data_IF_576421251554
#
_entry.id   IF_576421251554
#
_cell.length_a   1.000
_cell.length_b   1.000
_cell.length_c   1.000
_cell.angle_alpha   90.00
_cell.angle_beta   90.00
_cell.angle_gamma   90.00
#
_symmetry.space_group_name_H-M   'P 1'
#
loop_
_entity.id
_entity.type
_entity.pdbx_description
1 polymer ?
#
# COMPACT_ATOMS: atom_id res chain seq x y z
N UNK A 1 -13.31 14.82 5.23
CA UNK A 1 -12.21 14.88 4.35
C UNK A 1 -10.87 14.37 4.62
N UNK A 2 -10.54 13.33 4.05
CA UNK A 2 -10.00 12.42 4.37
C UNK A 2 -8.41 12.66 4.14
N UNK A 3 -7.20 12.60 5.20
CA UNK A 3 -5.91 13.24 5.84
C UNK A 3 -5.10 11.94 5.05
N UNK A 4 -4.37 12.58 4.11
CA UNK A 4 -3.19 11.39 3.70
C UNK A 4 -1.47 11.60 4.41
N UNK A 5 -0.96 10.31 4.85
CA UNK A 5 -0.23 10.57 6.26
C UNK A 5 0.72 10.14 6.12
N UNK A 6 1.91 10.00 6.35
CA UNK A 6 2.90 8.76 6.76
C UNK A 6 1.88 7.54 7.89
N UNK A 7 1.73 6.29 7.57
CA UNK A 7 1.79 5.49 8.41
C UNK A 7 2.41 5.07 10.08
N UNK A 8 1.65 4.88 10.53
CA UNK A 8 2.58 4.56 12.48
C UNK A 8 2.23 3.35 12.90
N UNK A 9 2.61 2.92 13.79
CA UNK A 9 2.22 1.42 14.47
C UNK A 9 0.72 1.31 14.76
N UNK A 10 0.12 2.63 15.29
CA UNK A 10 -1.38 2.34 15.56
C UNK A 10 -1.96 1.95 14.43
N UNK A 11 -1.60 1.99 13.22
CA UNK A 11 -2.54 1.80 12.42
C UNK A 11 -2.71 0.70 11.59
N UNK A 12 -1.38 -0.36 12.20
CA UNK A 12 -1.22 -2.10 12.28
C UNK A 12 -2.50 -2.65 11.93
N UNK A 13 -3.35 -2.18 13.25
CA UNK A 13 -4.29 -3.37 13.33
C UNK A 13 -5.88 -3.35 11.92
N UNK A 14 -5.55 -1.73 11.61
CA UNK A 14 -6.36 -1.53 10.88
C UNK A 14 -5.89 -1.81 9.15
N UNK A 15 -4.23 -1.78 9.13
CA UNK A 15 -4.10 -2.24 7.87
C UNK A 15 -4.10 -3.82 7.60
N UNK A 16 -3.67 -4.98 8.63
CA UNK A 16 -4.05 -6.25 9.12
C UNK A 16 -5.53 -6.51 8.14
N UNK A 17 -6.49 -5.88 9.02
CA UNK A 17 -8.28 -6.03 8.65
C UNK A 17 -8.47 -6.00 7.19
N UNK A 18 -7.70 -4.30 6.34
CA UNK A 18 -8.13 -4.07 5.19
C UNK A 18 -7.25 -5.30 4.43
N UNK A 19 -5.97 -5.88 4.53
CA UNK A 19 -5.68 -6.94 3.65
C UNK A 19 -6.30 -8.22 3.92
N UNK A 20 -6.35 -8.80 4.93
CA UNK A 20 -7.05 -9.88 4.95
C UNK A 20 -8.56 -10.23 4.21
N UNK A 21 -9.12 -8.56 4.73
CA UNK A 21 -10.56 -8.70 3.76
C UNK A 21 -9.89 -9.15 2.04
N UNK A 22 -8.89 -8.18 1.74
CA UNK A 22 -8.66 -9.16 -0.38
C UNK A 22 -8.38 -10.61 -0.14
N UNK A 23 -7.88 -11.19 1.08
CA UNK A 23 -7.30 -12.48 0.95
C UNK A 23 -8.17 -13.17 1.31
N UNK A 24 -9.09 -13.09 2.18
CA UNK A 24 -10.67 -13.45 2.01
C UNK A 24 -11.57 -13.53 0.66
N UNK A 25 -11.44 -12.76 0.14
CA UNK A 25 -12.73 -12.08 -1.03
C UNK A 25 -12.62 -12.23 -2.34
N UNK A 26 -11.19 -11.85 -2.09
CA UNK A 26 -10.47 -11.48 -3.60
C UNK A 26 -9.29 -12.05 -4.45
N UNK A 27 -9.29 -12.28 -5.28
CA UNK A 27 -7.65 -12.85 -5.79
C UNK A 27 -6.76 -11.42 -5.87
N UNK A 28 -6.38 -10.27 -5.52
CA UNK A 28 -5.82 -9.19 -5.87
C UNK A 28 -4.53 -9.24 -4.89
N UNK A 29 -4.71 -10.29 -3.82
CA UNK A 29 -3.48 -10.91 -3.45
C UNK A 29 -3.49 -12.31 -3.42
N UNK A 30 -2.34 -12.69 -3.55
CA UNK A 30 -1.69 -14.31 -4.01
C UNK A 30 -1.56 -14.53 -2.39
N UNK A 31 -1.53 -13.87 -1.33
CA UNK A 31 -1.37 -14.82 -0.20
C UNK A 31 -2.97 -15.49 0.44
N UNK A 32 -2.75 -16.23 0.67
CA UNK A 32 -4.08 -17.84 0.86
C UNK A 32 -4.49 -17.52 2.60
N UNK A 33 -3.54 -17.32 3.37
CA UNK A 33 -3.51 -17.34 4.71
C UNK A 33 -3.42 -15.96 5.47
N UNK A 34 -4.39 -15.61 6.63
CA UNK A 34 -4.98 -13.96 6.92
C UNK A 34 -3.24 -13.69 7.59
N UNK A 35 -2.75 -12.56 7.68
CA UNK A 35 -2.01 -11.81 8.56
C UNK A 35 -2.44 -11.79 9.63
N UNK A 36 -1.92 -12.09 10.88
CA UNK A 36 -1.66 -11.56 12.22
C UNK A 36 -1.07 -10.47 12.45
N UNK A 37 -0.91 -9.78 13.39
CA UNK A 37 -0.65 -8.70 14.12
C UNK A 37 0.74 -8.93 13.89
N UNK A 38 1.68 -9.92 14.37
CA UNK A 38 2.91 -9.83 14.66
C UNK A 38 3.45 -10.20 12.93
N UNK A 39 2.91 -10.48 12.30
CA UNK A 39 3.16 -10.94 10.67
C UNK A 39 2.91 -9.44 10.30
N UNK A 40 1.85 -8.30 10.46
CA UNK A 40 1.79 -6.88 9.90
C UNK A 40 2.87 -6.48 10.54
N UNK A 41 2.52 -6.53 11.90
CA UNK A 41 4.39 -5.37 12.50
C UNK A 41 5.53 -5.69 12.08
N UNK A 42 5.80 -6.78 11.40
CA UNK A 42 6.95 -7.38 11.27
C UNK A 42 7.45 -6.53 9.49
N UNK A 43 6.42 -6.57 8.94
CA UNK A 43 5.94 -6.17 7.61
C UNK A 43 6.38 -4.70 7.66
N UNK A 44 5.22 -4.11 8.47
CA UNK A 44 5.64 -2.58 8.60
C UNK A 44 7.31 -2.31 9.47
N UNK A 45 8.33 -2.73 9.78
CA UNK A 45 9.33 -2.62 9.82
C UNK A 45 10.23 -2.70 8.61
N UNK A 46 9.60 -2.99 7.49
CA UNK A 46 10.39 -2.61 5.88
C UNK A 46 10.07 -1.08 5.55
N UNK A 47 9.59 -0.18 5.93
CA UNK A 47 9.14 0.92 5.67
C UNK A 47 9.42 1.82 6.52
N UNK A 48 9.78 3.12 5.70
CA UNK A 48 10.94 4.42 6.45
C UNK A 48 9.82 5.31 5.98
N UNK A 49 10.29 6.90 6.50
CA UNK A 49 10.30 8.17 6.42
C UNK A 49 10.50 8.58 5.15
N UNK A 50 11.61 8.08 4.78
CA UNK A 50 12.79 8.34 3.65
C UNK A 50 13.28 7.22 3.38
N UNK A 51 13.51 7.35 1.75
CA UNK A 51 14.06 6.30 0.97
C UNK A 51 12.78 6.09 0.14
N UNK A 52 13.20 4.16 -0.99
CA UNK A 52 12.00 4.42 -1.58
C UNK A 52 11.75 3.67 -1.36
N UNK A 53 11.02 3.02 -0.01
CA UNK A 53 10.55 2.27 0.57
C UNK A 53 9.50 3.28 1.60
N UNK A 54 8.00 3.49 1.17
CA UNK A 54 7.06 4.61 1.61
C UNK A 54 6.01 3.49 1.90
N UNK A 55 5.52 4.09 3.05
CA UNK A 55 3.57 3.69 3.40
C UNK A 55 3.15 4.74 4.33
N UNK A 56 1.57 5.42 3.56
CA UNK A 56 0.91 6.17 3.11
C UNK A 56 -0.77 5.24 3.90
N UNK A 57 -1.33 6.17 4.63
CA UNK A 57 -2.82 6.11 4.54
C UNK A 57 -3.52 6.75 4.58
N UNK A 58 -4.39 6.85 4.17
CA UNK A 58 -5.59 8.06 4.48
C UNK A 58 -6.52 7.11 5.63
N UNK A 59 -6.80 8.25 6.12
CA UNK A 59 -7.24 8.49 7.10
C UNK A 59 -8.52 9.89 7.60
N UNK A 60 -9.39 9.14 7.95
CA UNK A 60 -10.59 9.82 8.10
C UNK A 60 -11.45 10.33 9.75
N UNK A 61 -11.00 11.02 10.09
CA UNK A 61 -10.92 11.13 11.76
C UNK A 61 -10.36 10.23 12.53
N UNK A 62 -9.28 9.22 12.48
CA UNK A 62 -8.67 8.23 13.20
C UNK A 62 -9.29 7.06 12.32
N UNK A 63 -10.23 6.89 11.06
CA UNK A 63 -10.54 5.81 10.81
C UNK A 63 -9.20 5.82 9.64
N UNK A 64 -8.65 4.59 9.31
CA UNK A 64 -7.87 3.96 7.84
C UNK A 64 -8.90 3.58 6.84
N UNK A 65 -9.12 4.64 5.83
CA UNK A 65 -9.62 3.91 5.22
C UNK A 65 -9.41 3.52 3.80
N UNK A 66 -7.81 3.19 4.25
CA UNK A 66 -7.17 2.55 2.99
C UNK A 66 -5.48 3.17 3.13
N UNK A 67 -4.77 1.95 2.32
CA UNK A 67 -3.24 2.37 2.38
C UNK A 67 -2.91 2.28 1.29
N UNK A 68 -1.68 2.78 0.95
CA UNK A 68 -0.93 2.87 -0.44
C UNK A 68 0.95 2.37 0.27
N UNK A 69 1.54 1.92 -0.48
CA UNK A 69 2.98 1.67 -0.25
C UNK A 69 4.07 1.31 -1.35
N UNK A 70 5.14 1.97 -1.40
CA UNK A 70 6.49 1.25 -1.99
C UNK A 70 7.01 0.13 -1.51
N UNK A 71 7.81 -0.83 -1.95
CA UNK A 71 8.49 -2.03 -1.93
C UNK A 71 9.71 -2.10 -2.24
N UNK A 72 10.46 -2.90 -2.39
CA UNK A 72 11.63 -3.95 -3.27
C UNK A 72 10.94 -4.73 -4.01
N UNK A 73 11.18 -3.90 -5.52
CA UNK A 73 10.65 -5.30 -6.24
C UNK A 73 10.99 -6.81 -6.87
N UNK A 74 12.36 -6.80 -6.75
CA UNK A 74 13.16 -7.95 -6.86
C UNK A 74 14.56 -7.87 -6.32
N UNK A 75 14.63 -9.49 -5.89
CA UNK A 75 16.63 -9.29 -5.06
C UNK A 75 17.41 -9.17 -5.51
N UNK A 76 17.38 -8.81 -7.16
CA UNK A 76 18.91 -8.98 -7.64
C UNK A 76 19.50 -7.35 -7.62
N UNK A 77 20.67 -6.98 -7.35
CA UNK A 77 21.09 -5.80 -7.10
C UNK A 77 20.99 -4.62 -8.45
N UNK A 78 20.67 -5.06 -9.74
CA UNK A 78 20.22 -4.46 -10.60
C UNK A 78 19.25 -3.95 -10.66
N UNK A 79 18.25 -4.71 -9.74
CA UNK A 79 16.38 -3.83 -9.65
C UNK A 79 16.46 -3.08 -8.35
N UNK A 80 17.69 -2.19 -8.27
CA UNK A 80 17.91 -1.66 -6.77
C UNK A 80 16.98 0.04 -7.00
N UNK A 81 16.89 0.34 -8.34
CA UNK A 81 16.01 1.74 -8.42
C UNK A 81 14.74 1.41 -9.14
N UNK A 82 14.60 0.05 -8.79
CA UNK A 82 13.13 -0.66 -9.16
C UNK A 82 12.55 -0.51 -8.18
N UNK A 83 10.81 -0.18 -7.88
CA UNK A 83 10.13 -0.65 -6.38
C UNK A 83 8.80 -1.23 -7.01
N UNK A 84 8.45 -1.79 -6.06
CA UNK A 84 6.40 -2.34 -6.61
C UNK A 84 5.95 -1.08 -5.64
N UNK A 85 4.87 -1.09 -6.10
CA UNK A 85 4.13 0.03 -5.62
C UNK A 85 2.46 -0.82 -5.62
N UNK A 86 1.83 -0.98 -4.28
CA UNK A 86 0.70 -1.86 -4.22
C UNK A 86 -0.59 -0.82 -3.19
N UNK A 87 -1.65 -0.84 -3.71
CA UNK A 87 -2.83 -0.08 -2.49
C UNK A 87 -4.16 -0.93 -2.36
N UNK A 88 -4.59 -0.75 -0.75
CA UNK A 88 -5.39 -1.50 -0.53
C UNK A 88 -6.99 -0.20 0.09
N UNK A 89 -7.70 -0.66 -0.46
CA UNK A 89 -9.03 0.29 0.55
C UNK A 89 -9.66 -0.49 1.04
N UNK A 90 -10.38 0.27 2.51
CA UNK A 90 -11.45 -0.44 2.59
C UNK A 90 -12.72 -0.62 1.41
N UNK A 91 -12.98 -1.89 1.61
CA UNK A 91 -14.90 -2.07 0.47
C UNK A 91 -15.19 -0.75 0.26
N UNK A 92 -15.51 -0.72 1.70
CA UNK A 92 -16.64 0.84 1.42
C UNK A 92 -15.89 2.40 1.20
N UNK A 93 -14.76 2.11 1.00
CA UNK A 93 -14.20 3.81 0.49
C UNK A 93 -13.56 3.35 -0.79
N UNK A 94 -13.93 2.19 -1.86
CA UNK A 94 -13.47 2.16 -2.95
C UNK A 94 -14.51 2.79 -3.97
N UNK A 95 -13.78 3.47 -5.15
CA UNK A 95 -14.98 4.19 -5.94
C UNK A 95 -14.82 5.98 -5.51
N UNK A 96 -14.00 6.67 -4.33
CA UNK A 96 -14.37 8.11 -3.59
C UNK A 96 -13.26 8.50 -4.28
N UNK A 97 -12.31 8.42 -4.92
CA UNK A 97 -10.91 8.86 -5.21
C UNK A 97 -9.80 8.73 -4.35
N UNK A 98 -10.02 8.25 -3.07
CA UNK A 98 -9.43 7.55 -2.05
C UNK A 98 -7.55 6.99 -2.64
N UNK A 99 -8.05 6.19 -4.02
CA UNK A 99 -6.36 5.54 -3.93
C UNK A 99 -5.85 6.37 -4.97
N UNK A 100 -6.35 7.32 -5.83
CA UNK A 100 -5.82 8.41 -5.92
C UNK A 100 -4.87 9.78 -5.68
N UNK A 101 -5.55 10.14 -4.50
CA UNK A 101 -4.93 10.52 -3.50
C UNK A 101 -3.71 9.71 -2.62
N UNK A 102 -3.89 8.39 -2.52
CA UNK A 102 -2.64 8.02 -1.72
C UNK A 102 -1.47 8.01 -2.71
N UNK A 103 -1.86 7.46 -3.72
CA UNK A 103 -0.87 7.19 -4.94
C UNK A 103 -0.23 8.62 -5.22
N UNK A 104 -0.62 9.93 -4.71
CA UNK A 104 -0.31 11.14 -5.48
C UNK A 104 0.39 11.58 -4.51
N UNK A 105 0.46 11.09 -2.65
CA UNK A 105 1.28 11.53 -1.95
C UNK A 105 2.49 10.46 -2.11
N UNK A 106 2.10 9.16 -2.29
CA UNK A 106 3.30 7.92 -2.63
C UNK A 106 4.23 8.82 -3.16
N UNK A 107 3.82 8.67 -4.91
CA UNK A 107 4.91 9.69 -6.01
C UNK A 107 5.62 11.03 -5.67
N UNK A 108 4.63 11.68 -5.19
CA UNK A 108 5.46 13.01 -4.62
C UNK A 108 6.28 12.86 -3.30
N UNK A 109 6.49 11.64 -3.07
CA UNK A 109 7.34 11.27 -1.36
C UNK A 109 8.69 11.13 -2.89
N UNK A 110 8.34 9.65 -3.43
CA UNK A 110 9.53 8.95 -4.18
C UNK A 110 9.98 9.85 -5.37
N UNK A 111 9.06 11.12 -5.54
CA UNK A 111 9.60 12.08 -6.63
C UNK A 111 11.62 12.48 -6.36
N UNK A 112 11.98 12.22 -5.20
CA UNK A 112 13.20 12.82 -4.38
C UNK A 112 14.11 11.65 -4.46
N UNK A 113 13.73 10.54 -4.72
CA UNK A 113 14.25 9.02 -4.50
C UNK A 113 15.61 8.92 -5.41
N UNK A 114 15.94 7.79 -5.42
CA UNK A 114 16.60 7.11 -6.47
C UNK A 114 15.61 6.07 -6.73
N UNK A 115 15.10 6.20 -7.79
CA UNK A 115 14.11 5.48 -8.34
C UNK A 115 13.58 5.72 -9.51
N UNK A 116 13.86 4.90 -10.59
CA UNK A 116 13.70 4.65 -11.37
C UNK A 116 12.31 4.45 -12.50
N UNK A 117 11.78 3.10 -11.68
CA UNK A 117 11.01 2.66 -12.02
C UNK A 117 9.78 2.14 -11.46
N UNK A 118 8.63 2.15 -11.50
CA UNK A 118 7.30 1.61 -10.39
C UNK A 118 6.46 0.53 -11.36
N UNK A 119 6.43 -0.77 -10.43
CA UNK A 119 5.84 -1.60 -10.80
C UNK A 119 4.63 -1.90 -10.18
N UNK A 120 3.05 -2.01 -10.55
CA UNK A 120 1.92 -2.36 -9.72
C UNK A 120 1.66 -3.74 -10.89
N UNK A 121 1.48 -4.66 -10.07
CA UNK A 121 0.59 -6.22 -10.69
C UNK A 121 -0.77 -5.50 -9.88
N UNK A 122 -1.45 -6.25 -11.13
CA UNK A 122 -3.01 -6.09 -11.24
C UNK A 122 -3.76 -7.60 -11.95
N UNK A 123 -4.18 -8.46 -10.97
CA UNK A 123 -5.07 -9.46 -11.19
C UNK A 123 -6.21 -9.21 -11.83
N UNK A 124 -6.13 -9.74 -13.42
CA UNK A 124 -7.26 -9.78 -14.40
C UNK A 124 -8.36 -10.43 -14.20
N UNK A 125 -10.01 -10.10 -14.57
CA UNK A 125 -10.09 -8.75 -14.94
C UNK A 125 -10.37 -7.63 -13.75
N UNK A 126 -9.89 -6.34 -14.03
CA UNK A 126 -10.05 -5.40 -12.52
C UNK A 126 -9.68 -4.10 -13.52
N UNK A 127 -10.81 -3.68 -14.03
CA UNK A 127 -10.65 -2.37 -14.92
C UNK A 127 -10.86 -1.59 -13.98
N UNK A 128 -11.05 -1.19 -12.92
CA UNK A 128 -10.87 0.06 -11.84
C UNK A 128 -10.00 0.25 -11.53
N UNK A 129 -9.10 -0.96 -11.66
CA UNK A 129 -7.05 -0.98 -11.10
C UNK A 129 -6.54 -0.10 -12.33
N UNK A 130 -6.94 -0.87 -13.81
CA UNK A 130 -6.53 -0.50 -14.89
C UNK A 130 -6.34 1.15 -15.16
N UNK A 131 -7.22 1.59 -14.28
CA UNK A 131 -7.56 3.00 -14.93
C UNK A 131 -6.47 3.69 -14.29
#
# INVERSE_FOLDING_TARGET
MSAIRPAAHADIPALAAIYNHYIRETPATFDIAEKDLDDRAAWFEGFSLTGPYRLFVADAAGEVLGYAYSGRFKERAAYASSIETSIYLRPDATGKGVGSALYTALFAALAQQDVHRAYAGITLPNAASEA
#
